data_IF_526587180669
#
_entry.id   IF_526587180669
#
_cell.length_a   1.000
_cell.length_b   1.000
_cell.length_c   1.000
_cell.angle_alpha   90.00
_cell.angle_beta   90.00
_cell.angle_gamma   90.00
#
_symmetry.space_group_name_H-M   'P 1'
#
loop_
_entity.id
_entity.type
_entity.pdbx_description
1 polymer ?
#
# COMPACT_ATOMS: atom_id res chain seq x y z
N UNK A 1 34.59 -8.69 -3.18
CA UNK A 1 32.78 -7.97 -3.00
C UNK A 1 32.73 -7.78 -1.53
N UNK A 2 33.05 -6.81 -0.65
CA UNK A 2 32.84 -6.45 0.53
C UNK A 2 31.34 -6.75 0.96
N UNK A 3 31.07 -7.45 1.94
CA UNK A 3 29.38 -7.73 1.93
C UNK A 3 29.74 -6.57 2.87
N UNK A 4 28.67 -5.35 2.69
CA UNK A 4 28.62 -4.17 3.32
C UNK A 4 28.07 -4.62 4.92
N UNK A 5 28.38 -4.70 5.86
CA UNK A 5 28.04 -4.79 7.52
C UNK A 5 26.67 -3.99 7.49
N UNK A 6 25.14 -4.93 7.29
CA UNK A 6 24.12 -4.40 7.51
C UNK A 6 23.16 -4.95 6.33
N UNK A 7 23.50 -5.63 5.32
CA UNK A 7 22.82 -5.86 3.74
C UNK A 7 22.24 -7.29 4.85
N UNK A 8 20.74 -7.54 4.07
CA UNK A 8 20.04 -8.68 4.06
C UNK A 8 20.48 -9.93 3.25
N UNK A 9 20.68 -11.04 4.22
CA UNK A 9 21.27 -12.10 3.89
C UNK A 9 19.88 -12.66 3.52
N UNK A 10 20.16 -13.19 1.88
CA UNK A 10 19.00 -14.18 1.84
C UNK A 10 19.60 -15.72 1.63
N UNK A 11 20.88 -16.01 2.08
CA UNK A 11 20.84 -17.97 2.06
C UNK A 11 20.35 -18.29 3.65
N UNK A 12 20.01 -19.45 3.66
CA UNK A 12 19.34 -20.49 4.74
C UNK A 12 18.14 -19.68 5.99
N UNK A 13 17.34 -19.17 4.31
CA UNK A 13 15.82 -18.61 5.04
C UNK A 13 14.72 -18.86 4.52
N UNK A 14 14.06 -18.74 5.24
CA UNK A 14 12.27 -19.10 5.13
C UNK A 14 11.83 -17.43 4.94
N UNK A 15 10.84 -17.73 4.04
CA UNK A 15 10.83 -16.25 3.21
C UNK A 15 9.05 -16.38 2.85
N UNK A 16 8.41 -15.48 3.37
CA UNK A 16 6.84 -15.48 2.42
C UNK A 16 6.95 -15.05 0.99
N UNK A 17 6.33 -15.63 0.18
CA UNK A 17 6.19 -15.36 -0.90
C UNK A 17 5.42 -13.84 -1.43
N UNK A 18 5.65 -12.67 -2.47
CA UNK A 18 4.89 -11.64 -3.13
C UNK A 18 3.76 -12.37 -3.62
N UNK A 19 2.43 -12.33 -2.73
CA UNK A 19 0.99 -12.81 -2.97
C UNK A 19 -0.02 -11.44 -3.11
N UNK A 20 -0.32 -10.99 -4.42
CA UNK A 20 -1.17 -9.88 -4.38
C UNK A 20 -2.42 -9.93 -3.77
N UNK A 21 -2.73 -9.46 -3.68
CA UNK A 21 -3.60 -8.79 -2.12
C UNK A 21 -3.62 -9.59 -0.72
N UNK A 22 -2.63 -10.64 -0.61
CA UNK A 22 -2.40 -11.52 0.32
C UNK A 22 -1.65 -10.48 1.41
N UNK A 23 -0.41 -10.18 0.82
CA UNK A 23 1.01 -9.97 1.22
C UNK A 23 0.84 -8.97 1.67
N UNK A 24 -0.29 -8.06 2.31
CA UNK A 24 0.08 -6.66 2.49
C UNK A 24 0.07 -6.99 4.01
N UNK A 25 0.42 -5.37 4.82
CA UNK A 25 1.19 -5.16 6.03
C UNK A 25 0.79 -6.33 7.32
N UNK A 26 -0.21 -6.56 7.51
CA UNK A 26 -0.66 -7.75 8.56
C UNK A 26 -0.14 -8.97 8.33
N UNK A 27 -0.17 -9.42 7.08
CA UNK A 27 0.10 -10.97 6.95
C UNK A 27 1.21 -10.95 6.74
N UNK A 28 2.07 -10.05 6.71
CA UNK A 28 3.70 -9.90 6.67
C UNK A 28 4.13 -9.57 8.29
N UNK A 29 3.48 -8.99 9.10
CA UNK A 29 4.06 -9.03 10.47
C UNK A 29 3.16 -10.05 11.09
N UNK A 30 2.24 -10.91 10.49
CA UNK A 30 2.37 -11.93 11.09
C UNK A 30 2.74 -13.40 10.51
N UNK A 31 3.28 -13.66 9.52
CA UNK A 31 4.38 -14.16 8.93
C UNK A 31 5.64 -14.26 9.94
N UNK A 32 5.85 -13.38 10.16
CA UNK A 32 7.21 -12.85 10.84
C UNK A 32 6.85 -13.23 12.21
N UNK A 33 5.91 -13.13 12.99
CA UNK A 33 5.70 -13.45 14.30
C UNK A 33 5.72 -14.70 14.43
N UNK A 34 5.71 -15.71 13.26
CA UNK A 34 5.56 -17.14 13.14
C UNK A 34 6.71 -17.98 12.74
N UNK A 35 7.72 -16.60 12.66
CA UNK A 35 9.04 -16.88 12.02
C UNK A 35 9.82 -17.27 11.02
N UNK A 36 8.56 -16.61 10.03
CA UNK A 36 9.36 -16.07 8.61
C UNK A 36 10.45 -15.22 8.62
N UNK A 37 11.70 -15.57 7.97
CA UNK A 37 12.75 -14.54 8.47
C UNK A 37 12.81 -13.26 7.36
N UNK A 38 11.91 -13.46 6.01
CA UNK A 38 12.04 -12.45 4.94
C UNK A 38 10.58 -12.30 4.71
N UNK A 39 9.88 -11.51 4.70
CA UNK A 39 8.94 -10.84 3.91
C UNK A 39 8.22 -10.51 2.34
N UNK A 40 8.12 -11.00 1.87
CA UNK A 40 7.99 -9.94 0.23
C UNK A 40 6.47 -9.27 0.16
N UNK A 41 6.45 -8.04 0.04
CA UNK A 41 4.95 -7.00 -0.44
C UNK A 41 4.28 -7.81 -1.59
N UNK A 42 3.02 -7.60 -1.67
CA UNK A 42 2.57 -7.98 -2.96
C UNK A 42 3.16 -7.16 -4.10
N UNK A 43 2.97 -7.65 -5.32
CA UNK A 43 3.64 -7.28 -6.68
C UNK A 43 2.55 -5.50 -6.38
N UNK A 44 3.99 -4.83 -6.25
CA UNK A 44 2.79 -3.26 -7.07
C UNK A 44 3.60 -3.00 -8.19
N UNK A 45 2.60 -2.15 -9.32
CA UNK A 45 2.90 -1.75 -10.22
C UNK A 45 3.55 -0.17 -10.57
N UNK A 46 4.22 -0.23 -10.90
CA UNK A 46 5.61 0.35 -11.28
C UNK A 46 4.98 2.01 -11.44
N UNK A 47 3.67 2.00 -12.23
CA UNK A 47 3.22 3.06 -12.88
C UNK A 47 2.36 3.78 -11.87
N UNK A 48 2.07 2.78 -11.32
CA UNK A 48 1.41 3.33 -9.66
C UNK A 48 2.02 3.95 -8.62
N UNK A 49 2.61 2.98 -8.57
CA UNK A 49 3.86 3.52 -7.49
C UNK A 49 4.65 5.04 -7.68
N UNK A 50 5.19 5.18 -8.83
CA UNK A 50 5.62 6.36 -9.06
C UNK A 50 4.90 7.65 -9.18
N UNK A 51 3.95 7.39 -8.99
CA UNK A 51 2.76 8.76 -8.43
C UNK A 51 2.57 9.00 -7.07
N UNK A 52 3.11 8.09 -6.46
CA UNK A 52 3.14 7.98 -4.63
C UNK A 52 4.06 8.80 -3.99
N UNK A 53 3.17 9.57 -3.36
CA UNK A 53 4.18 10.22 -2.06
C UNK A 53 4.40 9.37 -0.45
N UNK A 54 5.64 9.44 -0.39
CA UNK A 54 5.94 8.84 0.97
C UNK A 54 5.47 9.42 2.66
N UNK A 55 4.79 9.23 3.01
CA UNK A 55 3.96 9.93 4.20
C UNK A 55 4.18 9.09 5.48
N UNK A 56 4.84 10.05 6.49
CA UNK A 56 4.73 9.39 8.06
C UNK A 56 3.54 9.53 8.50
N UNK A 57 2.99 8.25 9.17
CA UNK A 57 1.88 8.29 9.77
C UNK A 57 1.73 7.93 10.99
N UNK A 58 2.05 9.09 11.69
CA UNK A 58 1.98 9.08 13.46
C UNK A 58 1.02 8.07 14.17
N UNK A 59 -0.01 8.19 13.84
CA UNK A 59 -1.12 7.73 14.42
C UNK A 59 -1.09 5.91 14.06
N UNK A 60 -0.57 5.72 12.96
CA UNK A 60 -0.36 4.44 13.02
C UNK A 60 1.05 4.03 13.43
N UNK A 61 2.03 4.78 13.44
CA UNK A 61 3.75 4.39 13.61
C UNK A 61 3.85 3.52 12.43
N UNK A 62 3.28 4.24 11.16
CA UNK A 62 3.47 3.64 10.01
C UNK A 62 4.25 4.38 8.65
N UNK A 63 5.17 4.08 7.41
CA UNK A 63 5.64 4.65 6.82
C UNK A 63 4.49 4.58 5.58
N UNK A 64 3.54 5.38 4.74
CA UNK A 64 2.82 5.15 4.04
C UNK A 64 2.89 5.72 2.34
N UNK A 65 2.71 5.01 1.42
CA UNK A 65 3.26 4.81 0.21
C UNK A 65 1.11 5.71 -0.65
N UNK A 66 1.56 6.99 -0.60
CA UNK A 66 -0.20 7.16 -0.81
C UNK A 66 -0.32 7.79 -2.30
N UNK A 67 -1.41 7.19 -3.09
CA UNK A 67 -1.48 7.51 -4.40
C UNK A 67 -2.37 8.78 -4.48
N UNK A 68 -2.20 9.47 -5.48
CA UNK A 68 -2.95 11.10 -5.54
C UNK A 68 -4.49 10.80 -5.41
N UNK A 69 -4.86 10.06 -5.78
CA UNK A 69 -6.58 9.24 -5.02
C UNK A 69 -6.86 8.75 -3.70
N UNK A 70 -5.44 9.50 -2.69
CA UNK A 70 -5.56 8.97 -1.85
C UNK A 70 -5.26 7.19 -1.04
N UNK A 71 -5.25 6.69 -2.16
CA UNK A 71 -4.97 5.50 -1.86
C UNK A 71 -3.61 5.33 -1.11
N UNK A 72 -3.54 4.07 -0.17
CA UNK A 72 -2.36 3.75 0.64
C UNK A 72 -2.41 2.65 -0.54
N UNK A 73 -0.97 2.56 -1.38
CA UNK A 73 -0.23 1.30 -1.94
C UNK A 73 0.55 0.90 -1.56
N UNK A 74 0.82 1.32 -0.79
CA UNK A 74 2.03 0.18 -0.11
C UNK A 74 2.21 1.01 1.78
N UNK A 75 2.05 0.22 2.47
CA UNK A 75 2.26 0.82 4.13
C UNK A 75 3.20 -0.32 4.41
N UNK A 76 4.00 0.26 5.51
CA UNK A 76 5.32 -0.67 5.91
C UNK A 76 5.45 0.11 7.08
N UNK A 77 6.10 -0.63 8.76
CA UNK A 77 6.63 -0.13 9.82
C UNK A 77 7.96 -0.97 10.06
N UNK A 78 8.35 -0.19 11.34
CA UNK A 78 9.44 -0.25 11.69
C UNK A 78 10.00 -1.72 12.33
N UNK A 79 9.37 -2.44 12.47
CA UNK A 79 9.08 -4.22 13.23
C UNK A 79 9.64 -4.71 11.86
N UNK A 80 9.30 -4.15 10.57
CA UNK A 80 9.64 -5.49 9.22
C UNK A 80 10.41 -4.82 8.43
N UNK A 81 11.36 -3.31 8.62
CA UNK A 81 11.50 -2.51 8.02
C UNK A 81 12.82 -3.03 7.49
N UNK A 82 14.04 -4.11 8.13
CA UNK A 82 15.03 -4.82 8.13
C UNK A 82 15.16 -6.46 7.54
N UNK A 83 13.51 -6.55 6.81
CA UNK A 83 13.12 -7.79 6.60
C UNK A 83 12.38 -7.96 5.64
N UNK A 84 11.33 -6.80 5.13
CA UNK A 84 10.37 -6.92 4.14
C UNK A 84 11.24 -6.36 2.62
N UNK A 85 10.68 -7.11 1.51
CA UNK A 85 11.13 -7.15 0.64
C UNK A 85 10.00 -6.77 -0.56
N UNK A 86 10.38 -5.30 -1.13
CA UNK A 86 9.50 -4.38 -2.12
C UNK A 86 9.21 -5.09 -3.24
N UNK A 87 8.22 -5.73 -3.71
CA UNK A 87 8.41 -6.76 -5.29
C UNK A 87 7.26 -5.19 -6.21
N UNK A 88 8.19 -5.19 -7.41
CA UNK A 88 7.25 -4.34 -8.31
C UNK A 88 7.27 -5.41 -9.41
N UNK A 89 6.06 -4.90 -10.30
CA UNK A 89 5.91 -4.94 -11.69
C UNK A 89 6.17 -3.98 -12.42
N UNK A 90 7.24 -4.48 -13.19
CA UNK A 90 7.62 -3.08 -14.35
C UNK A 90 8.24 -3.92 -15.82
N UNK A 91 8.64 -2.76 -16.44
CA UNK A 91 8.95 -2.97 -17.79
C UNK A 91 9.61 -2.22 -18.43
N UNK A 92 10.34 -1.02 -17.62
CA UNK A 92 11.18 0.21 -18.06
C UNK A 92 11.91 0.45 -16.64
N UNK A 93 12.96 0.75 -17.04
CA UNK A 93 14.66 0.49 -16.13
C UNK A 93 14.39 1.81 -15.99
N UNK A 94 13.71 2.90 -15.74
CA UNK A 94 13.81 4.30 -15.92
C UNK A 94 12.75 4.19 -14.34
N UNK A 95 11.73 4.16 -15.20
CA UNK A 95 10.70 4.51 -13.92
C UNK A 95 10.55 2.84 -12.68
N UNK A 96 11.37 1.91 -13.08
CA UNK A 96 11.68 0.78 -12.04
C UNK A 96 12.84 1.66 -10.61
N UNK A 97 14.01 2.44 -11.08
CA UNK A 97 14.83 2.97 -10.46
C UNK A 97 13.81 4.33 -9.75
N UNK A 98 13.62 4.64 -10.04
CA UNK A 98 12.16 6.07 -9.59
C UNK A 98 11.08 5.17 -8.44
N UNK A 99 11.03 4.45 -8.61
CA UNK A 99 9.81 3.58 -7.55
C UNK A 99 11.22 3.19 -6.50
N UNK A 100 12.25 2.48 -6.91
CA UNK A 100 12.79 1.84 -6.05
C UNK A 100 13.59 3.25 -5.39
N UNK A 101 13.99 4.07 -5.48
CA UNK A 101 14.60 5.20 -4.97
C UNK A 101 13.55 5.64 -3.85
N UNK A 102 12.13 5.91 -4.38
CA UNK A 102 11.26 6.35 -3.55
C UNK A 102 10.99 5.02 -2.47
N UNK A 103 10.63 4.39 -2.48
CA UNK A 103 10.71 2.95 -1.12
C UNK A 103 12.13 2.56 -0.13
N UNK A 104 13.54 2.84 -1.04
CA UNK A 104 14.57 2.41 -0.19
C UNK A 104 14.92 2.23 0.98
N UNK A 105 15.00 3.49 1.36
CA UNK A 105 14.64 3.86 3.34
C UNK A 105 13.98 2.88 3.68
N UNK A 106 12.39 2.02 3.45
CA UNK A 106 11.71 1.78 4.31
C UNK A 106 11.91 1.04 4.23
N UNK A 107 12.37 0.10 3.09
CA UNK A 107 12.72 -1.91 2.72
C UNK A 107 14.09 -2.14 3.58
N UNK A 108 13.88 -3.45 3.05
CA UNK A 108 15.44 -3.84 3.29
C UNK A 108 16.06 -4.82 1.85
N UNK A 109 15.16 -4.97 1.10
CA UNK A 109 15.58 -4.67 -0.46
C UNK A 109 14.57 -4.72 -1.94
N UNK A 110 14.81 -4.48 -2.60
CA UNK A 110 13.43 -4.17 -3.85
C UNK A 110 13.78 -5.60 -4.14
N UNK A 111 12.66 -6.52 -5.11
CA UNK A 111 12.52 -7.25 -5.98
C UNK A 111 11.62 -7.06 -7.30
N UNK A 112 11.87 -7.62 -8.66
CA UNK A 112 11.49 -7.10 -10.07
C UNK A 112 10.99 -8.95 -9.84
N UNK A 113 9.31 -8.33 -9.99
CA UNK A 113 8.48 -9.89 -10.71
C UNK A 113 9.00 -10.13 -11.73
N UNK A 114 9.11 -11.22 -12.51
CA UNK A 114 9.37 -12.13 -13.84
C UNK A 114 8.78 -13.41 -14.11
N UNK A 115 7.50 -13.56 -13.15
CA UNK A 115 7.07 -14.51 -13.00
C UNK A 115 5.40 -14.76 -12.94
N UNK A 116 4.68 -13.07 -13.02
CA UNK A 116 3.54 -13.63 -13.14
C UNK A 116 2.82 -13.76 -14.41
N UNK A 117 2.19 -14.75 -14.73
CA UNK A 117 0.87 -14.94 -15.98
C UNK A 117 -0.01 -14.39 -16.03
N UNK A 118 -0.61 -13.31 -14.91
CA UNK A 118 -1.98 -12.39 -15.11
C UNK A 118 -1.45 -11.54 -16.06
N UNK A 119 -3.22 -11.19 -17.34
CA UNK A 119 -3.21 -10.37 -18.12
C UNK A 119 -2.53 -8.89 -17.80
N UNK A 120 -3.15 -8.45 -16.48
CA UNK A 120 -2.71 -7.52 -16.39
C UNK A 120 -1.40 -6.94 -15.55
N UNK A 121 -0.16 -8.19 -15.58
CA UNK A 121 1.25 -7.85 -15.95
C UNK A 121 1.43 -8.20 -17.18
N UNK A 122 1.40 -9.32 -17.85
CA UNK A 122 2.10 -9.27 -18.98
C UNK A 122 1.29 -8.59 -20.34
N UNK A 123 0.20 -7.60 -20.34
CA UNK A 123 -0.32 -6.84 -21.38
C UNK A 123 0.46 -5.16 -20.97
N UNK A 124 1.53 -5.51 -19.94
CA UNK A 124 2.25 -3.77 -19.64
C UNK A 124 3.58 -4.50 -20.18
N UNK A 125 3.87 -5.65 -20.79
CA UNK A 125 5.15 -6.38 -20.87
C UNK A 125 6.08 -6.73 -19.33
N UNK A 126 4.90 -6.98 -18.16
CA UNK A 126 5.90 -6.97 -16.91
C UNK A 126 5.10 -8.80 -16.74
N UNK A 127 5.96 -9.35 -15.48
CA UNK A 127 5.91 -10.35 -15.55
C UNK A 127 6.88 -11.09 -16.24
N UNK A 128 6.19 -12.28 -16.43
CA UNK A 128 6.37 -13.55 -17.10
C UNK A 128 6.59 -13.08 -18.74
N UNK A 129 6.30 -12.52 -18.66
CA UNK A 129 6.26 -11.53 -20.66
C UNK A 129 7.69 -10.64 -20.46
N UNK A 130 8.55 -10.41 -19.68
CA UNK A 130 9.66 -10.26 -19.57
C UNK A 130 11.07 -11.46 -19.42
N UNK A 131 10.16 -12.69 -19.63
CA UNK A 131 10.94 -13.96 -19.98
C UNK A 131 11.77 -14.28 -21.52
N UNK A 132 10.76 -13.43 -22.02
CA UNK A 132 11.35 -13.55 -23.67
C UNK A 132 11.45 -12.43 -24.00
N UNK A 133 12.49 -11.60 -23.08
CA UNK A 133 12.95 -10.36 -23.35
C UNK A 133 14.22 -10.16 -22.46
N UNK A 134 15.49 -10.59 -22.51
CA UNK A 134 16.51 -11.03 -21.62
C UNK A 134 17.44 -9.96 -21.57
N UNK A 135 17.23 -8.91 -22.27
CA UNK A 135 17.89 -7.81 -22.89
C UNK A 135 17.55 -6.80 -22.03
N UNK A 136 15.71 -6.80 -22.23
CA UNK A 136 15.25 -6.11 -21.17
C UNK A 136 15.39 -6.40 -19.57
N UNK A 137 15.45 -7.75 -19.54
CA UNK A 137 15.47 -8.15 -17.97
C UNK A 137 17.32 -7.14 -17.50
N UNK A 138 18.06 -7.29 -18.47
CA UNK A 138 19.62 -6.79 -17.86
C UNK A 138 19.20 -5.67 -17.54
N UNK A 139 19.11 -4.69 -18.67
CA UNK A 139 18.43 -3.29 -18.54
C UNK A 139 17.74 -3.02 -16.89
N UNK A 140 17.09 -3.92 -17.18
CA UNK A 140 16.34 -3.17 -15.70
C UNK A 140 17.31 -3.57 -14.56
N UNK A 141 17.49 -4.78 -14.28
CA UNK A 141 18.44 -5.44 -13.22
C UNK A 141 19.43 -4.63 -13.10
N UNK A 142 20.18 -4.45 -13.91
CA UNK A 142 21.69 -3.33 -13.54
C UNK A 142 21.62 -2.33 -13.54
N UNK A 143 20.01 -1.57 -13.89
CA UNK A 143 19.96 0.02 -13.38
C UNK A 143 19.78 -0.08 -12.20
N UNK A 144 18.60 -0.89 -11.48
CA UNK A 144 18.20 -0.92 -10.03
C UNK A 144 20.01 -1.12 -9.34
N UNK A 145 20.23 -2.10 -9.29
CA UNK A 145 21.51 -2.51 -8.68
C UNK A 145 22.43 -1.11 -8.69
N UNK A 146 22.88 -0.53 -9.67
CA UNK A 146 23.67 0.50 -9.23
C UNK A 146 23.29 1.63 -9.13
N UNK A 147 21.92 2.16 -9.08
CA UNK A 147 20.78 3.03 -8.80
C UNK A 147 20.85 2.92 -7.31
N UNK A 148 20.36 1.83 -6.62
CA UNK A 148 19.57 2.22 -5.19
C UNK A 148 21.02 1.34 -4.17
N UNK A 149 20.79 1.81 -2.84
CA UNK A 149 21.63 1.20 -1.83
C UNK A 149 21.80 0.04 -1.52
N UNK A 150 19.97 -0.64 -1.85
CA UNK A 150 19.79 -2.25 -1.12
C UNK A 150 20.02 -3.00 -2.07
N UNK A 151 20.20 -4.28 -1.32
CA UNK A 151 20.14 -5.96 -2.49
C UNK A 151 18.43 -5.62 -3.50
N UNK A 152 19.11 -6.00 -4.65
CA UNK A 152 18.13 -6.17 -5.77
C UNK A 152 18.06 -7.61 -6.12
N UNK A 153 16.88 -8.18 -6.01
CA UNK A 153 16.56 -9.63 -6.41
C UNK A 153 15.52 -9.46 -7.25
N UNK A 154 15.46 -11.13 -7.96
CA UNK A 154 14.62 -11.16 -9.08
C UNK A 154 13.22 -12.68 -8.67
N UNK A 155 12.02 -12.38 -8.70
CA UNK A 155 11.03 -13.70 -9.17
C UNK A 155 10.90 -14.16 -10.50
N UNK A 156 11.20 -15.44 -10.59
CA UNK A 156 11.56 -15.83 -12.27
C UNK A 156 10.28 -17.01 -12.08
N UNK A 157 9.70 -17.59 -13.03
CA UNK A 157 9.27 -18.82 -13.58
C UNK A 157 10.68 -19.67 -14.20
N UNK A 158 10.45 -20.70 -14.17
CA UNK A 158 11.00 -21.88 -15.33
C UNK A 158 10.53 -21.59 -16.37
N UNK A 159 11.81 -21.81 -18.05
CA UNK A 159 11.37 -21.57 -19.20
C UNK A 159 11.09 -22.99 -19.77
N UNK A 160 10.87 -23.26 -20.71
CA UNK A 160 10.50 -24.70 -21.36
C UNK A 160 11.56 -26.07 -21.10
N UNK A 161 12.81 -25.37 -21.28
CA UNK A 161 13.83 -26.05 -21.76
C UNK A 161 14.59 -25.63 -20.34
N UNK A 162 15.74 -27.06 -19.88
CA UNK A 162 16.65 -26.46 -18.69
C UNK A 162 17.84 -25.89 -18.68
N UNK A 163 18.45 -26.22 -19.88
CA UNK A 163 19.32 -25.29 -20.64
C UNK A 163 19.04 -23.88 -21.05
N UNK A 164 17.87 -23.45 -21.36
CA UNK A 164 17.28 -22.34 -21.50
C UNK A 164 17.31 -21.36 -20.10
N UNK A 165 16.71 -22.40 -19.47
CA UNK A 165 16.62 -21.62 -17.92
C UNK A 165 17.72 -20.91 -16.80
N UNK A 166 18.52 -22.13 -17.16
CA UNK A 166 20.10 -21.93 -17.04
C UNK A 166 20.90 -20.76 -17.43
N UNK A 167 20.90 -20.81 -18.87
CA UNK A 167 20.83 -19.31 -19.86
C UNK A 167 20.74 -18.06 -19.29
N UNK A 168 19.43 -18.41 -18.97
CA UNK A 168 18.69 -16.98 -18.50
C UNK A 168 19.55 -16.92 -17.16
N UNK A 169 19.39 -17.77 -16.09
CA UNK A 169 19.83 -16.87 -14.72
C UNK A 169 20.85 -16.89 -14.59
N UNK A 170 21.95 -17.57 -15.37
CA UNK A 170 23.55 -16.96 -15.83
C UNK A 170 24.07 -15.51 -16.67
N UNK A 171 22.99 -15.03 -17.00
CA UNK A 171 22.66 -13.43 -17.73
C UNK A 171 22.02 -12.78 -16.25
N UNK A 172 21.11 -13.17 -15.94
CA UNK A 172 20.55 -12.32 -14.11
C UNK A 172 21.48 -12.35 -13.68
N UNK A 173 22.53 -13.16 -13.00
CA UNK A 173 23.31 -13.02 -12.24
C UNK A 173 24.64 -11.84 -12.24
N UNK A 174 24.52 -11.88 -13.95
CA UNK A 174 25.96 -11.09 -14.00
C UNK A 174 25.31 -9.61 -13.57
N UNK A 175 24.14 -9.19 -13.50
CA UNK A 175 23.82 -7.92 -13.14
C UNK A 175 23.85 -7.05 -12.12
N UNK A 176 24.22 -8.28 -11.00
CA UNK A 176 24.26 -8.49 -9.80
C UNK A 176 23.56 -8.18 -8.77
N UNK A 177 22.64 -9.15 -9.07
CA UNK A 177 21.14 -9.17 -7.91
C UNK A 177 21.80 -9.95 -6.91
N UNK A 178 21.38 -9.97 -5.83
CA UNK A 178 21.78 -10.30 -4.52
C UNK A 178 21.25 -11.77 -4.64
N UNK A 179 20.07 -12.26 -5.12
CA UNK A 179 19.57 -13.55 -5.08
C UNK A 179 18.33 -13.93 -5.94
N UNK A 180 17.87 -14.73 -6.48
CA UNK A 180 16.81 -15.24 -7.34
C UNK A 180 15.80 -16.17 -6.86
N UNK A 181 14.65 -15.78 -6.80
CA UNK A 181 13.62 -16.74 -6.65
C UNK A 181 13.00 -17.71 -7.82
N UNK A 182 13.09 -18.67 -7.24
CA UNK A 182 12.68 -19.46 -9.19
C UNK A 182 11.22 -20.39 -8.44
N UNK A 183 10.20 -19.94 -9.22
CA UNK A 183 9.11 -20.72 -9.03
C UNK A 183 9.40 -22.03 -10.18
N UNK A 184 9.36 -22.98 -9.58
CA UNK A 184 9.98 -24.47 -10.73
C UNK A 184 8.40 -24.68 -11.65
N UNK A 185 7.81 -24.12 -11.95
CA UNK A 185 6.86 -24.57 -12.74
C UNK A 185 6.74 -23.75 -14.31
N UNK A 186 6.60 -24.02 -15.62
CA UNK A 186 6.59 -23.39 -16.53
C UNK A 186 4.72 -22.10 -16.27
N UNK A 187 5.08 -21.54 -17.06
CA UNK A 187 4.06 -20.24 -17.61
C UNK A 187 2.51 -20.84 -17.85
N UNK A 188 2.75 -21.83 -18.39
CA UNK A 188 1.19 -22.62 -18.46
C UNK A 188 0.82 -23.40 -17.43
N UNK A 189 2.24 -23.94 -16.70
CA UNK A 189 1.41 -25.03 -15.86
C UNK A 189 0.84 -24.15 -14.39
N UNK A 190 -0.08 -24.86 -14.06
CA UNK A 190 -1.08 -24.79 -13.26
C UNK A 190 -0.66 -25.58 -11.84
N UNK A 191 -1.48 -24.76 -10.80
CA UNK A 191 -0.83 -25.07 -9.39
C UNK A 191 -1.14 -26.88 -9.49
N UNK A 192 -1.91 -27.39 -9.97
CA UNK A 192 -2.07 -29.12 -9.86
C UNK A 192 -1.10 -29.73 -10.66
N UNK A 193 0.35 -29.24 -11.50
CA UNK A 193 1.00 -29.82 -11.89
C UNK A 193 2.09 -29.44 -10.73
N UNK A 194 2.99 -30.87 -10.82
CA UNK A 194 4.11 -30.68 -9.95
C UNK A 194 5.23 -29.46 -10.04
N UNK A 195 6.00 -29.78 -9.08
CA UNK A 195 7.28 -29.00 -9.22
C UNK A 195 8.22 -29.41 -9.29
N UNK A 196 9.02 -29.10 -10.82
CA UNK A 196 10.00 -29.37 -11.26
C UNK A 196 11.63 -28.73 -10.53
N UNK A 197 11.51 -29.60 -8.75
CA UNK A 197 12.63 -29.22 -8.35
C UNK A 197 14.08 -29.91 -9.32
N UNK A 198 14.43 -30.41 -10.30
CA UNK A 198 15.61 -31.02 -10.68
C UNK A 198 15.80 -29.14 -11.40
N UNK A 199 14.72 -28.57 -11.84
CA UNK A 199 14.97 -27.45 -12.63
C UNK A 199 15.53 -26.39 -11.44
N UNK A 200 14.94 -26.29 -10.65
CA UNK A 200 15.90 -25.31 -9.95
C UNK A 200 17.16 -26.26 -8.82
N UNK A 201 17.30 -27.20 -8.89
CA UNK A 201 18.81 -27.37 -8.80
C UNK A 201 19.77 -27.58 -9.67
N UNK A 202 19.13 -27.45 -11.08
CA UNK A 202 20.72 -27.02 -11.93
C UNK A 202 20.72 -25.80 -11.89
N UNK A 203 19.55 -24.82 -11.81
CA UNK A 203 19.11 -23.43 -11.25
C UNK A 203 20.83 -23.15 -10.47
N UNK A 204 20.58 -22.95 -9.15
CA UNK A 204 21.19 -23.56 -7.83
C UNK A 204 22.60 -23.95 -8.00
N UNK A 205 23.00 -25.15 -8.77
CA UNK A 205 24.34 -25.56 -9.21
C UNK A 205 25.34 -24.39 -9.96
N UNK A 206 24.16 -23.95 -11.16
CA UNK A 206 24.97 -23.04 -12.34
C UNK A 206 25.33 -21.89 -11.84
N UNK A 207 24.97 -21.19 -10.40
CA UNK A 207 25.25 -20.03 -10.14
C UNK A 207 25.69 -19.76 -8.72
N UNK A 208 26.53 -18.42 -8.79
CA UNK A 208 27.10 -18.44 -6.84
C UNK A 208 26.34 -17.88 -6.28
N UNK A 209 24.76 -16.52 -7.17
CA UNK A 209 24.31 -16.04 -6.07
C UNK A 209 23.20 -16.96 -5.16
N UNK A 210 22.35 -17.11 -4.19
CA UNK A 210 21.88 -17.96 -3.07
C UNK A 210 20.28 -17.74 -4.05
N UNK A 211 19.94 -18.93 -4.56
CA UNK A 211 18.74 -19.36 -4.85
C UNK A 211 17.23 -19.59 -3.64
N UNK A 212 16.61 -19.06 -4.15
CA UNK A 212 15.37 -19.45 -3.36
C UNK A 212 14.09 -20.42 -3.92
N UNK A 213 14.47 -21.68 -3.78
CA UNK A 213 13.30 -22.35 -4.16
C UNK A 213 11.37 -22.14 -4.16
N UNK A 214 10.30 -22.21 -4.68
CA UNK A 214 9.38 -21.76 -5.09
C UNK A 214 8.28 -22.92 -5.55
N UNK A 215 7.48 -22.94 -5.11
CA UNK A 215 6.27 -23.29 -5.72
C UNK A 215 5.71 -24.93 -5.19
N UNK A 216 6.33 -25.06 -4.05
CA UNK A 216 6.87 -26.98 -3.05
C UNK A 216 5.10 -26.86 -1.86
N UNK A 217 4.79 -25.51 -2.16
CA UNK A 217 3.01 -25.40 -1.41
C UNK A 217 1.96 -26.67 -1.66
N UNK A 218 1.54 -27.06 -0.64
CA UNK A 218 0.52 -28.36 -0.45
C UNK A 218 1.21 -29.67 -1.60
N UNK A 219 2.28 -29.53 -2.58
CA UNK A 219 2.77 -30.84 -3.28
C UNK A 219 3.92 -30.85 -2.40
N UNK A 220 4.53 -30.54 -1.90
CA UNK A 220 6.18 -30.99 -1.36
C UNK A 220 6.00 -30.52 0.53
N UNK A 221 5.22 -29.42 0.71
CA UNK A 221 5.08 -28.18 1.87
C UNK A 221 3.64 -28.38 2.74
N UNK A 222 3.77 -29.34 3.95
CA UNK A 222 2.65 -29.24 4.86
C UNK A 222 2.68 -28.80 5.88
N UNK A 223 4.30 -29.21 6.26
CA UNK A 223 4.50 -29.04 7.88
C UNK A 223 5.79 -27.94 7.55
N UNK A 224 6.18 -27.41 8.75
CA UNK A 224 7.63 -26.58 9.20
C UNK A 224 8.94 -27.38 9.02
N UNK A 225 9.09 -28.44 9.03
CA UNK A 225 9.98 -29.76 8.59
C UNK A 225 10.30 -29.89 7.31
N UNK A 226 9.41 -30.24 6.28
CA UNK A 226 8.88 -30.27 4.69
C UNK A 226 9.57 -29.14 4.02
N UNK A 227 9.56 -28.11 4.77
CA UNK A 227 10.21 -26.63 3.85
C UNK A 227 11.88 -27.05 3.69
N UNK A 228 12.37 -27.71 4.50
CA UNK A 228 14.01 -28.17 5.06
C UNK A 228 14.14 -29.08 3.96
N UNK A 229 13.07 -30.41 3.70
CA UNK A 229 12.99 -31.16 2.54
C UNK A 229 13.39 -30.90 1.16
N UNK A 230 12.00 -29.40 0.92
CA UNK A 230 12.13 -29.25 -0.30
C UNK A 230 13.31 -28.06 -0.67
N UNK A 231 13.61 -27.55 0.55
CA UNK A 231 15.39 -26.83 -0.05
C UNK A 231 15.85 -27.78 -0.12
N UNK A 232 15.99 -28.91 0.39
CA UNK A 232 17.23 -29.85 -0.19
C UNK A 232 17.23 -30.41 -1.56
N UNK A 233 16.01 -30.94 -1.78
CA UNK A 233 15.34 -31.38 -2.87
C UNK A 233 15.83 -30.60 -4.20
N UNK A 234 15.18 -29.63 -3.99
CA UNK A 234 15.85 -28.36 -4.74
C UNK A 234 17.28 -28.36 -4.73
N UNK A 235 17.94 -28.29 -4.38
CA UNK A 235 19.37 -28.17 -4.19
C UNK A 235 19.46 -26.26 -3.63
N UNK A 236 18.35 -25.68 -3.20
CA UNK A 236 18.33 -24.21 -3.07
C UNK A 236 19.10 -23.94 -1.42
N UNK A 237 19.37 -22.10 -1.65
CA UNK A 237 19.75 -21.83 -0.11
C UNK A 237 18.41 -21.62 0.64
N UNK A 238 17.34 -21.20 -0.08
CA UNK A 238 16.49 -20.80 0.73
C UNK A 238 15.10 -21.57 0.20
N UNK A 239 13.83 -20.78 1.15
CA UNK A 239 12.86 -21.88 0.65
C UNK A 239 11.71 -20.07 0.84
N UNK A 240 10.86 -20.24 -0.45
CA UNK A 240 10.00 -19.32 -0.07
C UNK A 240 8.05 -20.03 -0.65
N UNK A 241 7.62 -19.50 0.13
CA UNK A 241 6.20 -20.08 0.38
C UNK A 241 5.02 -19.35 0.21
N UNK A 242 4.16 -19.59 -0.84
CA UNK A 242 3.02 -18.79 -0.81
C UNK A 242 1.42 -19.10 -0.47
N UNK A 243 1.41 -20.52 -1.19
CA UNK A 243 -0.21 -20.88 -0.79
C UNK A 243 -0.55 -21.41 0.42
N UNK A 244 0.66 -22.16 1.42
CA UNK A 244 0.86 -22.66 2.49
C UNK A 244 0.77 -21.54 3.73
N UNK A 245 1.28 -20.45 3.33
CA UNK A 245 1.27 -19.18 4.34
C UNK A 245 -0.01 -18.58 3.93
N UNK A 246 -0.69 -18.29 2.58
CA UNK A 246 -1.30 -17.69 2.79
C UNK A 246 -2.81 -18.49 3.51
N UNK A 247 -2.81 -19.73 3.72
CA UNK A 247 -3.94 -20.54 4.21
C UNK A 247 -3.62 -20.78 5.89
N UNK A 248 -2.21 -20.79 5.95
CA UNK A 248 -1.65 -20.65 7.40
C UNK A 248 -0.61 -20.28 7.47
N UNK A 249 0.30 -19.23 8.05
CA UNK A 249 1.22 -18.52 8.24
C UNK A 249 1.87 -18.60 9.21
N UNK A 250 1.38 -19.55 10.31
CA UNK A 250 1.85 -20.60 11.46
C UNK A 250 2.77 -21.62 10.53
N UNK A 251 2.65 -21.73 9.17
CA UNK A 251 3.58 -23.15 9.00
C UNK A 251 4.55 -22.63 9.11
N UNK A 252 5.63 -21.52 9.02
CA UNK A 252 6.71 -21.17 9.62
C UNK A 252 7.27 -21.03 10.64
N UNK A 253 6.21 -21.48 11.87
CA UNK A 253 5.97 -21.70 13.11
C UNK A 253 6.80 -23.16 13.23
N UNK A 254 8.09 -23.38 14.34
CA UNK A 254 8.59 -23.98 14.58
C UNK A 254 8.23 -25.57 15.07
N UNK A 255 7.11 -24.84 15.92
CA UNK A 255 6.61 -25.80 17.09
C UNK A 255 5.31 -26.39 16.60
N UNK A 256 5.36 -26.28 15.03
CA UNK A 256 3.89 -26.55 14.67
C UNK A 256 2.63 -25.69 14.26
N UNK A 257 2.20 -26.10 13.13
CA UNK A 257 1.18 -24.81 12.52
C UNK A 257 -0.21 -24.50 13.83
N UNK A 258 -0.30 -23.51 14.20
CA UNK A 258 -1.70 -22.98 15.20
C UNK A 258 -2.85 -23.48 14.44
N UNK A 259 -3.93 -23.62 15.07
CA UNK A 259 -5.67 -23.90 14.57
C UNK A 259 -5.39 -22.29 13.56
N UNK A 260 -6.26 -22.49 12.60
CA UNK A 260 -6.62 -21.64 11.73
C UNK A 260 -7.68 -19.95 12.14
N UNK A 261 -8.50 -20.62 13.38
CA UNK A 261 -9.07 -20.12 14.32
C UNK A 261 -8.37 -19.07 14.44
N UNK A 262 -7.23 -18.82 15.52
CA UNK A 262 -6.50 -18.42 16.15
C UNK A 262 -5.62 -17.61 15.25
N UNK A 263 -5.28 -18.30 14.44
CA UNK A 263 -4.74 -16.99 13.27
C UNK A 263 -5.12 -16.13 12.69
N UNK A 264 -6.49 -16.60 12.40
CA UNK A 264 -7.51 -15.41 11.86
C UNK A 264 -7.78 -14.58 13.03
N UNK A 265 -7.44 -14.93 14.40
CA UNK A 265 -8.12 -13.80 15.49
C UNK A 265 -6.39 -12.71 15.34
N UNK A 266 -5.56 -13.50 15.42
CA UNK A 266 -4.00 -13.16 15.21
C UNK A 266 -4.18 -11.72 13.98
N UNK A 267 -3.93 -12.14 12.86
CA UNK A 267 -4.59 -11.58 11.86
C UNK A 267 -5.58 -10.67 11.67
N UNK A 268 -6.42 -10.75 12.06
CA UNK A 268 -7.51 -9.45 12.83
C UNK A 268 -6.72 -8.04 13.65
N UNK A 269 -6.11 -8.60 14.70
CA UNK A 269 -5.55 -7.73 15.47
C UNK A 269 -4.79 -6.81 14.45
N UNK A 270 -3.83 -7.15 13.54
CA UNK A 270 -3.27 -6.90 13.09
C UNK A 270 -3.63 -5.74 12.41
N UNK A 271 -4.88 -6.15 11.28
CA UNK A 271 -5.48 -5.69 10.28
C UNK A 271 -6.65 -4.47 11.22
N UNK A 272 -6.84 -4.28 12.35
CA UNK A 272 -7.49 -3.24 12.88
C UNK A 272 -6.47 -2.26 13.47
N UNK A 273 -5.39 -2.91 14.16
CA UNK A 273 -4.40 -1.44 14.20
C UNK A 273 -3.73 -0.98 13.33
N UNK A 274 -3.28 -1.86 12.31
CA UNK A 274 -2.85 -0.88 11.06
C UNK A 274 -3.95 -0.23 10.26
N UNK A 275 -5.02 -0.26 10.57
CA UNK A 275 -6.38 0.59 9.58
C UNK A 275 -5.98 -0.23 8.31
N UNK A 276 -6.46 -1.76 8.31
CA UNK A 276 -6.18 -1.89 6.58
C UNK A 276 -7.94 -2.15 6.19
N UNK A 277 -8.03 -2.18 4.77
CA UNK A 277 -8.46 -2.15 4.06
C UNK A 277 -9.67 -3.26 4.50
N UNK A 278 -10.84 -3.21 4.52
CA UNK A 278 -12.21 -4.33 5.24
C UNK A 278 -11.90 -5.13 3.82
N UNK A 279 -11.99 -4.64 2.47
CA UNK A 279 -12.00 -6.03 1.60
C UNK A 279 -11.08 -6.59 1.54
N UNK A 280 -10.17 -6.31 1.95
CA UNK A 280 -8.27 -7.07 1.99
C UNK A 280 -8.78 -7.79 2.91
N UNK A 281 -8.87 -7.33 4.46
CA UNK A 281 -8.85 -8.15 5.37
C UNK A 281 -10.08 -9.00 5.42
N UNK A 282 -11.13 -8.90 4.87
CA UNK A 282 -11.76 -10.33 4.76
C UNK A 282 -11.78 -11.31 3.46
N UNK A 283 -10.83 -10.49 2.38
CA UNK A 283 -10.37 -11.22 1.22
C UNK A 283 -9.29 -12.75 1.74
N UNK A 284 -8.57 -12.09 2.94
CA UNK A 284 -7.62 -12.61 3.48
C UNK A 284 -8.19 -14.10 4.18
N UNK A 285 -8.78 -13.89 5.13
CA UNK A 285 -9.76 -14.87 6.45
C UNK A 285 -10.61 -15.47 5.36
N UNK A 286 -11.21 -15.20 4.34
CA UNK A 286 -12.17 -16.24 3.34
C UNK A 286 -10.99 -17.18 2.47
N UNK A 287 -9.48 -16.88 2.56
CA UNK A 287 -8.76 -18.00 2.22
C UNK A 287 -8.05 -18.76 2.84
N UNK A 288 -8.11 -18.11 4.15
CA UNK A 288 -7.91 -19.15 5.37
C UNK A 288 -8.67 -19.99 5.64
N UNK A 289 -10.05 -19.54 5.36
CA UNK A 289 -11.38 -20.79 5.43
C UNK A 289 -11.27 -21.74 4.56
N UNK A 290 -10.82 -21.38 3.37
CA UNK A 290 -11.11 -22.64 2.40
C UNK A 290 -12.59 -22.91 1.79
N UNK A 291 -12.35 -23.95 2.26
CA UNK A 291 -13.47 -25.08 1.36
C UNK A 291 -14.60 -24.38 2.83
N UNK A 292 -14.37 -23.79 3.91
CA UNK A 292 -15.14 -23.51 4.99
C UNK A 292 -16.00 -21.85 4.87
N UNK A 293 -15.50 -21.64 3.48
CA UNK A 293 -16.32 -20.18 3.44
C UNK A 293 -18.07 -20.37 3.39
N UNK A 294 -18.54 -21.55 2.96
CA UNK A 294 -19.66 -21.91 2.90
C UNK A 294 -20.66 -22.13 4.06
N UNK A 295 -19.92 -22.50 5.47
CA UNK A 295 -20.10 -22.84 6.60
C UNK A 295 -21.14 -21.55 7.12
N UNK A 296 -22.24 -21.86 8.30
CA UNK A 296 -22.62 -20.59 8.94
C UNK A 296 -21.60 -19.26 9.26
N UNK A 297 -20.73 -20.03 10.14
CA UNK A 297 -19.75 -18.95 10.12
C UNK A 297 -19.29 -18.02 8.66
N UNK A 298 -18.40 -18.62 7.64
CA UNK A 298 -18.16 -18.21 6.39
C UNK A 298 -19.07 -17.06 5.83
N UNK A 299 -20.62 -17.27 5.89
CA UNK A 299 -21.32 -16.72 5.36
C UNK A 299 -21.88 -15.59 6.04
N UNK A 300 -21.52 -15.69 7.50
CA UNK A 300 -21.25 -14.27 8.44
C UNK A 300 -20.26 -13.58 7.70
N UNK A 301 -19.23 -13.94 8.19
CA UNK A 301 -17.85 -12.84 7.71
C UNK A 301 -17.77 -12.95 6.21
N UNK A 302 -18.29 -13.07 5.04
CA UNK A 302 -18.57 -12.73 3.63
C UNK A 302 -19.89 -11.64 3.78
N UNK A 303 -20.86 -11.81 4.40
CA UNK A 303 -21.43 -10.80 4.40
C UNK A 303 -21.24 -9.43 5.21
N UNK A 304 -19.85 -9.35 6.04
CA UNK A 304 -19.16 -8.16 6.94
C UNK A 304 -18.45 -7.18 5.71
N UNK A 305 -18.65 -6.15 5.74
CA UNK A 305 -18.42 -4.77 5.15
C UNK A 305 -17.48 -3.81 5.25
N UNK A 306 -17.38 -4.15 6.88
CA UNK A 306 -16.51 -3.35 7.77
C UNK A 306 -15.39 -4.66 8.68
N UNK A 307 -14.34 -3.72 9.35
CA UNK A 307 -13.16 -4.13 10.57
C UNK A 307 -14.20 -4.33 12.04
N UNK A 308 -15.09 -3.71 12.36
CA UNK A 308 -16.23 -3.72 13.10
C UNK A 308 -16.98 -4.95 13.30
N UNK A 309 -17.65 -5.18 11.80
CA UNK A 309 -18.40 -6.12 11.39
C UNK A 309 -17.46 -7.92 11.60
N UNK A 310 -16.07 -7.45 10.84
CA UNK A 310 -15.36 -8.54 11.00
C UNK A 310 -15.49 -8.66 12.55
N UNK A 311 -14.72 -7.49 13.19
CA UNK A 311 -14.66 -8.34 14.57
C UNK A 311 -16.05 -8.68 15.50
N UNK A 312 -17.17 -8.24 15.06
CA UNK A 312 -18.38 -8.82 15.79
C UNK A 312 -18.42 -10.03 15.38
N UNK A 313 -18.19 -11.00 14.04
CA UNK A 313 -18.46 -12.51 13.73
C UNK A 313 -17.37 -13.09 14.45
N UNK A 314 -15.97 -12.36 14.83
CA UNK A 314 -15.21 -12.78 16.06
C UNK A 314 -14.94 -13.07 17.37
N UNK A 315 -16.25 -12.33 17.76
CA UNK A 315 -16.47 -11.82 19.10
C UNK A 315 -15.34 -11.12 19.91
N UNK A 316 -14.91 -10.07 18.67
CA UNK A 316 -13.52 -9.14 19.28
C UNK A 316 -13.95 -7.68 19.17
N UNK A 317 -15.50 -7.53 19.47
CA UNK A 317 -15.71 -5.95 19.51
C UNK A 317 -15.07 -4.84 20.45
N UNK A 318 -14.72 -5.67 21.85
CA UNK A 318 -13.76 -4.89 22.67
C UNK A 318 -12.66 -4.36 22.36
N UNK A 319 -11.97 -5.49 21.65
CA UNK A 319 -10.84 -5.46 21.37
C UNK A 319 -10.48 -3.98 20.17
N UNK A 320 -11.66 -3.89 18.93
CA UNK A 320 -12.03 -3.42 18.05
C UNK A 320 -12.20 -1.43 18.73
N UNK A 321 -13.08 -1.75 19.52
CA UNK A 321 -13.70 -0.30 20.22
C UNK A 321 -12.05 0.04 21.40
N UNK A 322 -11.63 -0.70 21.82
CA UNK A 322 -10.51 0.07 22.81
C UNK A 322 -9.79 0.54 21.58
N UNK A 323 -9.37 -0.41 20.46
CA UNK A 323 -8.27 -0.02 19.64
C UNK A 323 -8.38 1.17 18.62
N UNK A 324 -9.50 1.74 18.41
CA UNK A 324 -9.62 2.67 17.54
C UNK A 324 -9.97 4.24 18.57
N UNK A 325 -10.63 3.71 19.62
CA UNK A 325 -10.31 5.10 20.71
C UNK A 325 -8.89 5.19 20.78
N UNK A 326 -8.13 4.06 21.05
CA UNK A 326 -6.68 4.31 21.29
C UNK A 326 -6.11 5.57 19.58
N UNK A 327 -6.46 5.23 18.82
CA UNK A 327 -6.14 5.49 17.62
C UNK A 327 -6.64 7.06 17.29
N UNK A 328 -7.84 7.08 18.06
CA UNK A 328 -8.77 8.38 17.58
C UNK A 328 -8.08 9.52 18.82
N UNK A 329 -7.39 8.90 20.13
CA UNK A 329 -6.62 9.34 21.01
C UNK A 329 -5.16 10.20 20.61
N UNK A 330 -4.54 9.53 19.56
CA UNK A 330 -3.31 9.77 19.37
C UNK A 330 -3.53 10.81 18.91
N UNK A 331 -4.49 10.65 17.07
CA UNK A 331 -4.78 11.53 16.36
C UNK A 331 -5.17 12.99 16.64
N UNK A 332 -5.82 12.93 17.72
CA UNK A 332 -6.32 14.22 18.82
C UNK A 332 -4.96 15.10 19.10
N UNK A 333 -4.33 14.25 19.79
CA UNK A 333 -2.93 14.40 20.42
C UNK A 333 -1.95 15.10 19.48
N UNK A 334 -1.67 14.31 18.30
CA UNK A 334 -0.81 14.85 16.92
C UNK A 334 -1.64 16.14 16.83
N UNK A 335 -2.97 16.83 16.36
CA UNK A 335 -3.75 17.81 16.32
C UNK A 335 -3.22 18.85 17.17
N UNK A 336 -3.48 18.57 18.11
CA UNK A 336 -2.92 19.49 19.73
C UNK A 336 -1.35 20.03 19.44
N UNK A 337 -0.46 19.26 19.21
CA UNK A 337 0.99 19.46 18.93
C UNK A 337 1.53 19.74 17.54
N UNK A 338 0.56 20.04 17.02
CA UNK A 338 0.47 20.49 15.50
C UNK A 338 0.47 22.00 15.56
N UNK A 339 -0.45 22.42 16.41
CA UNK A 339 -1.11 23.78 16.48
C UNK A 339 0.05 24.71 16.85
N UNK A 340 0.82 24.18 17.64
CA UNK A 340 2.04 24.89 18.48
C UNK A 340 3.16 25.31 17.24
N UNK A 341 3.30 24.71 16.32
CA UNK A 341 4.17 24.67 15.12
C UNK A 341 3.65 25.70 13.75
N UNK A 342 2.32 26.26 14.28
CA UNK A 342 1.34 26.67 13.06
C UNK A 342 1.57 28.67 13.63
N UNK A 343 2.49 28.90 14.04
CA UNK A 343 2.50 30.45 14.36
C UNK A 343 2.81 31.27 12.91
N UNK A 344 1.77 32.24 13.03
CA UNK A 344 1.69 33.09 11.20
C UNK A 344 3.29 33.91 11.27
N UNK A 345 4.02 33.98 10.56
CA UNK A 345 5.21 34.34 9.81
C UNK A 345 4.73 35.24 8.89
N UNK A 346 5.04 36.54 9.54
CA UNK A 346 5.37 37.71 8.19
C UNK A 346 6.97 37.91 7.36
N UNK A 347 6.23 37.58 5.82
CA UNK A 347 7.48 37.24 5.40
C UNK A 347 7.22 38.29 3.66
N UNK A 348 8.25 39.16 3.77
CA UNK A 348 7.77 40.04 2.50
C UNK A 348 6.03 40.62 2.64
N UNK A 349 5.72 41.57 3.16
CA UNK A 349 4.19 41.82 3.37
C UNK A 349 3.54 40.79 3.64
N UNK A 350 3.96 39.36 3.75
CA UNK A 350 2.57 38.24 3.26
C UNK A 350 2.60 37.59 4.77
N UNK A 351 1.52 37.25 5.24
CA UNK A 351 1.50 36.55 6.69
C UNK A 351 1.74 34.96 6.27
N UNK A 352 2.49 34.28 6.64
CA UNK A 352 2.34 33.21 6.14
C UNK A 352 1.92 31.67 7.28
N UNK A 353 2.05 30.48 6.78
CA UNK A 353 1.76 29.62 7.68
C UNK A 353 1.29 28.24 6.96
N UNK A 354 2.21 27.12 7.76
CA UNK A 354 2.17 25.75 6.59
C UNK A 354 1.05 25.13 6.95
N UNK A 355 -0.13 25.32 5.78
CA UNK A 355 -1.54 25.00 6.14
C UNK A 355 -2.13 24.37 4.95
N UNK A 356 -2.23 23.18 4.89
CA UNK A 356 -3.04 22.22 3.66
C UNK A 356 -4.77 22.60 3.98
N UNK A 357 -5.54 22.72 2.83
CA UNK A 357 -7.00 22.52 2.77
C UNK A 357 -7.55 20.54 2.71
N UNK A 358 -7.43 19.91 3.56
CA UNK A 358 -8.20 18.83 3.49
C UNK A 358 -9.58 18.94 3.41
N UNK A 359 -10.24 18.14 2.84
CA UNK A 359 -11.53 18.22 2.33
C UNK A 359 -12.48 17.64 3.53
N UNK A 360 -11.96 16.57 3.97
CA UNK A 360 -12.35 15.27 4.40
C UNK A 360 -12.59 16.09 5.95
N UNK A 361 -12.34 17.43 6.79
CA UNK A 361 -11.90 17.58 7.45
C UNK A 361 -12.77 18.94 7.75
N UNK A 362 -14.11 19.47 6.81
CA UNK A 362 -15.00 19.94 6.75
C UNK A 362 -16.22 19.33 5.97
N UNK A 363 -17.83 20.18 6.75
CA UNK A 363 -18.87 19.43 6.29
C UNK A 363 -19.29 19.75 4.00
N UNK A 364 -20.15 19.32 4.01
CA UNK A 364 -19.76 19.05 2.61
C UNK A 364 -19.98 20.33 1.54
N UNK A 365 -21.28 21.30 2.49
CA UNK A 365 -21.42 22.46 2.54
C UNK A 365 -20.67 23.92 2.42
N UNK A 366 -19.79 23.40 3.53
CA UNK A 366 -19.16 24.35 3.90
C UNK A 366 -17.46 24.32 3.32
N UNK A 367 -17.05 25.95 2.99
CA UNK A 367 -15.47 25.80 3.12
C UNK A 367 -14.69 26.67 3.95
N UNK A 368 -13.60 27.27 4.08
CA UNK A 368 -12.98 27.98 4.58
C UNK A 368 -13.23 29.61 3.89
N UNK A 369 -13.16 29.39 2.28
CA UNK A 369 -13.26 30.50 1.75
C UNK A 369 -14.82 31.37 1.46
N UNK A 370 -15.43 30.38 1.92
CA UNK A 370 -17.09 30.71 2.48
C UNK A 370 -17.00 31.44 3.73
N UNK A 371 -16.18 30.48 4.91
CA UNK A 371 -16.51 31.53 6.17
C UNK A 371 -15.37 32.82 6.20
N UNK A 372 -14.45 33.00 5.30
CA UNK A 372 -13.91 33.89 5.34
C UNK A 372 -14.79 35.22 4.35
N UNK A 373 -15.37 34.80 3.24
CA UNK A 373 -16.16 35.96 2.59
C UNK A 373 -17.48 36.17 3.43
N UNK A 374 -18.18 34.92 4.34
CA UNK A 374 -19.01 35.75 5.37
C UNK A 374 -18.85 36.67 6.28
N UNK A 375 -17.57 36.08 7.23
CA UNK A 375 -16.91 36.87 8.11
C UNK A 375 -16.51 38.36 7.37
N UNK A 376 -15.63 38.93 6.17
CA UNK A 376 -15.52 40.23 5.79
C UNK A 376 -16.87 40.74 5.61
N UNK A 377 -18.02 40.42 4.95
CA UNK A 377 -19.45 40.68 5.11
C UNK A 377 -19.71 41.32 6.11
N UNK A 378 -19.65 40.66 7.24
CA UNK A 378 -20.26 40.83 8.59
C UNK A 378 -19.53 42.09 9.12
N UNK A 379 -17.97 42.57 9.10
CA UNK A 379 -17.09 42.92 9.39
C UNK A 379 -17.17 44.77 8.72
N UNK A 380 -18.03 44.37 7.17
CA UNK A 380 -18.34 45.02 6.58
C UNK A 380 -16.91 45.30 5.79
N UNK A 381 -15.94 44.70 5.62
CA UNK A 381 -14.68 44.55 4.82
C UNK A 381 -14.93 44.22 3.35
N UNK A 382 -13.99 45.18 2.36
CA UNK A 382 -14.03 44.62 1.30
C UNK A 382 -13.87 42.95 1.08
N UNK A 383 -14.49 42.38 -0.18
CA UNK A 383 -14.40 41.09 -0.70
C UNK A 383 -13.12 40.41 -0.64
N UNK A 384 -12.73 39.15 -0.01
CA UNK A 384 -11.58 38.67 -0.31
C UNK A 384 -10.86 38.88 -1.80
N UNK A 385 -10.13 39.15 -1.90
CA UNK A 385 -8.97 38.67 -3.63
C UNK A 385 -8.39 37.51 -3.16
N UNK A 386 -7.98 36.93 -4.42
CA UNK A 386 -7.14 35.49 -4.66
C UNK A 386 -6.66 35.97 -5.30
N UNK A 387 -5.19 35.89 -5.41
CA UNK A 387 -3.66 35.75 -6.70
C UNK A 387 -3.05 34.55 -6.32
N UNK A 388 -3.54 33.57 -7.77
CA UNK A 388 -3.01 31.84 -7.92
C UNK A 388 -1.48 32.08 -8.73
N UNK A 389 -0.78 31.51 -7.79
CA UNK A 389 0.85 30.91 -8.86
C UNK A 389 0.35 29.47 -9.46
N UNK A 390 1.04 29.22 -10.21
CA UNK A 390 1.53 27.64 -10.48
C UNK A 390 2.86 27.57 -10.81
N UNK A 391 3.18 26.58 -9.90
CA UNK A 391 4.36 26.26 -10.01
C UNK A 391 4.85 25.75 -11.63
N UNK A 392 5.88 25.49 -12.29
CA UNK A 392 6.00 24.67 -13.87
C UNK A 392 6.30 23.65 -13.44
N UNK A 393 7.47 23.11 -12.62
CA UNK A 393 7.81 21.51 -12.33
C UNK A 393 6.81 20.44 -12.32
N UNK A 394 5.42 21.03 -11.19
CA UNK A 394 4.83 19.90 -10.68
C UNK A 394 3.25 20.24 -11.03
N UNK A 395 3.35 21.27 -11.54
CA UNK A 395 1.82 21.77 -11.76
C UNK A 395 1.10 22.48 -11.09
N UNK A 396 1.51 22.39 -9.60
CA UNK A 396 1.17 22.64 -8.05
C UNK A 396 0.65 24.38 -7.93
N UNK A 397 0.35 24.90 -6.68
CA UNK A 397 -0.73 26.16 -7.34
C UNK A 397 -0.38 26.41 -5.58
N UNK A 398 -0.09 27.70 -5.85
CA UNK A 398 -0.57 28.35 -4.45
C UNK A 398 -1.12 29.62 -4.31
N UNK A 399 -1.84 30.12 -3.75
CA UNK A 399 -2.80 31.19 -3.22
C UNK A 399 -2.38 31.75 -2.16
N UNK A 400 -2.37 33.38 -2.54
CA UNK A 400 -2.55 34.71 -1.41
C UNK A 400 -3.92 35.36 -1.85
N UNK A 401 -4.68 35.71 -0.28
CA UNK A 401 -5.71 36.31 -0.27
C UNK A 401 -5.44 36.98 0.11
N UNK A 402 -6.06 38.62 0.08
CA UNK A 402 -6.09 39.91 0.31
C UNK A 402 -7.47 40.32 0.61
N UNK A 403 -7.18 40.57 1.92
CA UNK A 403 -8.20 41.43 2.75
C UNK A 403 -8.05 42.61 3.66
N UNK A 404 -8.75 43.47 3.83
CA UNK A 404 -8.23 44.71 4.50
C UNK A 404 -6.73 44.99 4.27
N UNK A 405 -6.50 44.87 2.95
CA UNK A 405 -5.28 45.30 2.68
C UNK A 405 -4.15 44.65 3.56
N UNK A 406 -4.41 43.41 3.97
CA UNK A 406 -3.49 42.38 4.35
C UNK A 406 -3.08 41.06 3.60
N UNK A 407 -2.01 40.45 3.27
CA UNK A 407 -2.53 39.15 2.49
C UNK A 407 -1.51 38.01 3.34
N UNK A 408 -2.44 36.89 3.02
CA UNK A 408 -1.98 35.87 3.72
C UNK A 408 -2.31 34.84 2.71
N UNK A 409 -1.21 33.59 3.34
CA UNK A 409 -0.97 32.17 1.38
C UNK A 409 -0.40 31.56 2.75
N UNK A 410 -0.56 30.26 2.35
CA UNK A 410 -0.21 29.04 2.74
C UNK A 410 1.43 28.65 2.31
N UNK A 411 2.30 28.35 3.16
CA UNK A 411 3.52 27.72 2.81
C UNK A 411 3.89 26.84 1.90
N UNK A 412 2.86 26.00 2.06
CA UNK A 412 2.29 24.30 1.05
C UNK A 412 2.11 24.93 -0.19
N UNK A 413 2.14 24.32 -1.08
CA UNK A 413 2.41 24.07 -2.24
C UNK A 413 0.56 22.83 -2.75
N UNK A 414 -0.23 22.90 -3.47
CA UNK A 414 -1.79 22.64 -3.38
C UNK A 414 -1.96 21.80 -4.82
N UNK A 415 -2.46 20.70 -4.91
CA UNK A 415 -2.80 20.14 -6.41
C UNK A 415 -3.83 20.63 -7.19
N UNK A 416 -4.47 21.67 -6.29
CA UNK A 416 -5.66 22.74 -7.40
C UNK A 416 -5.41 24.31 -7.21
N UNK A 417 -5.98 24.66 -7.95
CA UNK A 417 -6.19 26.77 -7.79
C UNK A 417 -7.16 26.25 -6.82
N UNK A 418 -8.00 25.41 -6.44
CA UNK A 418 -9.53 25.60 -5.75
C UNK A 418 -8.73 25.18 -4.54
N UNK A 419 -8.29 24.33 -4.21
CA UNK A 419 -8.04 23.90 -2.68
C UNK A 419 -6.48 24.73 -2.02
N UNK A 420 -5.52 25.97 -2.84
CA UNK A 420 -4.94 26.75 -2.86
C UNK A 420 -5.35 27.98 -2.09
N UNK A 421 -6.20 28.00 -2.86
CA UNK A 421 -7.16 29.48 -2.17
C UNK A 421 -8.34 28.92 -0.93
N UNK A 422 -8.71 27.71 -0.65
CA UNK A 422 -8.72 27.27 0.36
C UNK A 422 -7.90 27.44 1.79
N UNK A 423 -6.63 26.61 0.80
CA UNK A 423 -5.27 26.93 2.31
C UNK A 423 -4.93 28.29 2.66
N UNK A 424 -4.96 29.60 1.32
CA UNK A 424 -5.14 30.82 1.81
C UNK A 424 -5.89 31.07 2.75
N UNK A 425 -7.83 31.20 2.17
CA UNK A 425 -8.30 31.33 3.61
C UNK A 425 -8.52 31.33 4.92
N UNK A 426 -7.97 29.93 5.37
CA UNK A 426 -7.39 29.18 6.68
C UNK A 426 -6.24 30.14 6.85
N UNK A 427 -5.11 30.49 6.39
CA UNK A 427 -4.02 31.16 6.91
C UNK A 427 -4.81 32.58 7.56
N UNK A 428 -5.47 33.17 6.57
CA UNK A 428 -6.34 34.27 7.14
C UNK A 428 -6.81 33.96 8.32
N UNK A 429 -7.77 33.22 8.47
CA UNK A 429 -9.43 32.97 9.57
C UNK A 429 -8.65 32.54 10.76
N UNK A 430 -7.59 31.44 10.61
CA UNK A 430 -6.53 31.38 12.08
C UNK A 430 -5.58 32.20 12.51
N UNK A 431 -5.06 33.35 11.40
CA UNK A 431 -4.09 35.20 12.55
C UNK A 431 -5.10 35.80 12.80
N UNK A 432 -6.39 35.19 12.43
CA UNK A 432 -7.37 36.67 12.82
C UNK A 432 -7.78 35.60 13.99
N UNK A 433 -7.64 34.51 14.63
CA UNK A 433 -8.59 33.72 15.68
C UNK A 433 -9.76 33.57 15.44
N UNK A 434 -10.05 33.11 14.09
CA UNK A 434 -11.71 33.39 13.54
C UNK A 434 -11.66 31.23 13.40
N UNK A 435 -13.12 31.13 13.21
CA UNK A 435 -13.66 29.45 12.86
C UNK A 435 -13.04 29.30 11.41
N UNK A 436 -12.96 28.08 10.84
CA UNK A 436 -12.42 28.02 9.57
C UNK A 436 -13.66 26.97 8.99
N UNK A 437 -14.86 26.87 9.81
CA UNK A 437 -15.40 25.82 9.51
C UNK A 437 -15.33 24.28 9.49
N UNK A 438 -14.64 23.97 9.96
CA UNK A 438 -14.26 22.10 10.20
C UNK A 438 -15.61 21.67 11.33
N UNK A 439 -15.70 20.48 10.83
CA UNK A 439 -16.10 19.43 11.19
C UNK A 439 -16.29 19.47 13.16
N UNK A 440 -17.41 20.53 13.58
CA UNK A 440 -17.42 20.82 14.89
C UNK A 440 -17.94 22.04 15.11
N UNK A 441 -17.33 22.56 14.37
CA UNK A 441 -17.41 24.28 14.26
C UNK A 441 -19.00 24.79 13.36
N UNK A 442 -19.78 23.77 13.51
CA UNK A 442 -20.82 24.13 12.67
C UNK A 442 -21.80 25.21 13.51
N UNK A 443 -21.74 25.78 14.88
CA UNK A 443 -22.84 26.62 15.39
C UNK A 443 -21.53 27.96 15.49
N UNK A 444 -20.84 28.30 15.17
CA UNK A 444 -19.74 29.15 14.68
C UNK A 444 -20.78 30.55 14.88
N UNK A 445 -22.34 30.65 14.19
CA UNK A 445 -22.95 31.32 13.70
C UNK A 445 -22.94 32.16 12.68
N UNK A 446 -21.47 32.23 12.26
CA UNK A 446 -21.19 32.81 10.61
C UNK A 446 -21.64 32.42 9.07
N UNK A 447 -21.82 30.91 8.92
CA UNK A 447 -22.78 30.48 7.81
C UNK A 447 -23.96 30.34 8.15
N UNK A 448 -25.08 30.99 8.18
CA UNK A 448 -26.52 30.41 8.11
C UNK A 448 -26.22 29.21 6.71
N UNK A 449 -27.64 28.29 7.57
CA UNK A 449 -27.84 27.54 5.96
C UNK A 449 -28.75 28.27 5.56
N UNK A 450 -28.35 28.40 4.21
CA UNK A 450 -29.05 28.85 3.03
C UNK A 450 -30.92 27.40 2.94
N UNK A 451 -31.30 27.82 3.67
CA UNK A 451 -33.23 27.11 3.84
C UNK A 451 -33.17 26.69 2.22
N UNK A 452 -32.57 25.79 1.45
CA UNK A 452 -33.43 25.68 -0.39
C UNK A 452 -34.43 25.00 0.34
N UNK A 453 -35.93 26.54 -0.04
CA UNK A 453 -37.14 25.92 0.06
C UNK A 453 -37.28 24.52 -0.56
N UNK A 454 -37.97 23.35 0.31
CA UNK A 454 -38.56 22.62 -0.02
C UNK A 454 -40.04 22.78 -0.50
N UNK A 455 -39.41 22.95 -1.99
CA UNK A 455 -40.92 23.06 -2.96
C UNK A 455 -41.40 21.58 -3.23
N UNK A 456 -42.08 21.08 -2.52
CA UNK A 456 -42.76 19.67 -2.80
C UNK A 456 -43.30 19.90 -4.22
N UNK A 457 -42.34 18.80 -4.81
CA UNK A 457 -42.31 18.43 -6.44
C UNK A 457 -43.88 16.91 -6.26
N UNK A 458 -45.21 17.90 -6.41
CA UNK A 458 -45.99 16.51 -6.72
C UNK A 458 -46.00 15.61 -6.97
N UNK A 459 -46.54 14.47 -6.16
CA UNK A 459 -46.79 12.90 -7.33
C UNK A 459 -46.69 12.61 -8.65
N UNK A 460 -45.89 11.98 -9.22
CA UNK A 460 -46.10 11.27 -10.32
C UNK A 460 -46.05 9.85 -10.05
N UNK A 461 -46.67 8.96 -10.55
CA UNK A 461 -46.93 7.63 -10.41
C UNK A 461 -45.86 6.70 -10.16
N UNK A 462 -46.05 5.44 -9.08
CA UNK A 462 -45.21 4.35 -9.20
C UNK A 462 -46.58 3.36 -10.22
N UNK A 463 -45.28 3.28 -11.34
CA UNK A 463 -45.07 2.46 -12.47
C UNK A 463 -44.18 2.89 -13.63
N UNK A 464 -42.25 2.90 -13.05
CA UNK A 464 -41.74 2.43 -14.54
C UNK A 464 -40.26 2.64 -14.15
N UNK A 465 -39.78 1.99 -12.66
CA UNK A 465 -38.70 1.22 -12.34
C UNK A 465 -38.10 0.57 -12.20
N UNK A 466 -38.77 -0.74 -12.53
CA UNK A 466 -38.26 -1.88 -13.56
C UNK A 466 -37.76 -2.07 -14.65
N UNK A 467 -36.81 -1.94 -14.90
CA UNK A 467 -35.62 -1.90 -16.26
C UNK A 467 -34.47 -0.83 -16.02
N UNK A 468 -33.34 -1.78 -16.42
CA UNK A 468 -32.19 -1.17 -16.40
C UNK A 468 -31.41 -1.15 -14.59
N UNK A 469 -31.16 -2.57 -14.57
CA UNK A 469 -30.06 -3.32 -14.06
C UNK A 469 -29.86 -4.62 -14.54
N UNK A 470 -28.91 -4.59 -15.09
CA UNK A 470 -28.39 -5.89 -15.51
C UNK A 470 -27.03 -5.61 -16.80
N UNK A 471 -26.15 -5.80 -16.75
CA UNK A 471 -25.13 -5.61 -18.03
C UNK A 471 -23.70 -4.65 -17.15
N UNK A 472 -22.79 -5.47 -16.45
CA UNK A 472 -21.62 -5.13 -16.68
C UNK A 472 -20.76 -6.37 -16.11
N UNK A 473 -20.87 -7.44 -16.44
CA UNK A 473 -20.10 -8.27 -16.45
C UNK A 473 -19.75 -9.13 -17.64
N UNK A 474 -18.38 -8.87 -17.72
CA UNK A 474 -17.96 -9.50 -19.08
C UNK A 474 -17.11 -8.36 -20.06
N UNK A 475 -15.98 -7.94 -19.81
CA UNK A 475 -15.02 -8.39 -20.96
C UNK A 475 -13.38 -8.28 -19.85
#
# INVERSE_FOLDING_TARGET
MTNAEGALSFAHKTVLAPMVRVGTLPMRLLALDYGADIVYCEELIDIKMAQCERVVNDVLGTVDFVAPDERVMFRTCSEEKGRVVFQMGTADPERALVVAKLVENDVAAVDVNMGCPKEYSTKGGMGSALLSDPDKIEAILSTLVKGISKPVTCKIRILPTLEDTVNLVKRIEKTGVAAIAVHGRMREERPRHPVHCDYIQAVAESVSIPVIANGGSSDMVKTFEDMEKFRAAAGASSVMLARAAMWNPSIFRQQGALSVEEVMEDYIRYAVRYDNNPFNTKYCLCQMLRDRVESPFGKRLHAAQTNEEICEVFGMTDFYNKTKAELEARKAALQTNGDQSEQPKLEDDVITMPVRFERRDYPPQITPKMYLLEWSRKEKLDQPVYETEQRTQDRAFQSTVIIDNKKYRSALWEKSKKFAEQAAAIVCLRTLGLPEGRIGEEHSGLVNKRKRDDRKCAALDDNDLCKIIIIMVKV
#
